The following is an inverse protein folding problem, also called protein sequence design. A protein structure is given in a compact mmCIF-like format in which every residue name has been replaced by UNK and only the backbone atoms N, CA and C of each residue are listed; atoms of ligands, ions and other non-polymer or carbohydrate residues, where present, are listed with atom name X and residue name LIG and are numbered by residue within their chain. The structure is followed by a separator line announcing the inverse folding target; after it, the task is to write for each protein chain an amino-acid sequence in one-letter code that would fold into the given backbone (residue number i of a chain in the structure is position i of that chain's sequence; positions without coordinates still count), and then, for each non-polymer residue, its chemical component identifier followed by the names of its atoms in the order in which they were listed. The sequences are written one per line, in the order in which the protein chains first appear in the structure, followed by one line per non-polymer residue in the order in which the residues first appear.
data_IF_480204813584
#
_entry.id   IF_480204813584
#
_cell.length_a   1.000
_cell.length_b   1.000
_cell.length_c   1.000
_cell.angle_alpha   90.00
_cell.angle_beta   90.00
_cell.angle_gamma   90.00
#
_symmetry.space_group_name_H-M   'P 1'
#
loop_
_entity.id
_entity.type
_entity.pdbx_description
1 polymer ?
#
# COMPACT_ATOMS: atom_id res chain seq x y z
N UNK A 1 5.07 -62.06 11.43
CA UNK A 1 5.53 -61.11 10.58
C UNK A 1 3.97 -59.41 11.00
N UNK A 2 4.37 -59.20 11.94
CA UNK A 2 2.93 -57.86 12.25
C UNK A 2 3.97 -56.60 12.69
N UNK A 3 5.09 -55.81 11.80
CA UNK A 3 5.75 -54.71 11.96
C UNK A 3 4.77 -53.83 12.77
N UNK A 4 5.05 -53.26 13.97
CA UNK A 4 4.38 -52.40 14.34
C UNK A 4 4.09 -50.66 13.72
N UNK A 5 3.04 -50.18 13.40
CA UNK A 5 2.65 -49.53 12.49
C UNK A 5 3.24 -47.79 13.38
N UNK A 6 3.94 -47.17 12.93
CA UNK A 6 5.05 -46.28 13.51
C UNK A 6 4.16 -44.54 13.73
N UNK A 7 3.31 -44.67 14.33
CA UNK A 7 2.12 -43.60 14.64
C UNK A 7 3.23 -42.46 15.10
N UNK A 8 3.89 -42.56 15.37
CA UNK A 8 4.84 -41.39 16.37
C UNK A 8 5.47 -40.68 15.15
N UNK A 9 5.63 -40.71 13.96
CA UNK A 9 6.79 -40.28 13.29
C UNK A 9 5.14 -39.31 12.40
N UNK A 10 4.15 -40.17 11.62
CA UNK A 10 3.27 -39.45 11.14
C UNK A 10 2.32 -38.24 12.58
N UNK A 11 2.51 -38.42 13.33
CA UNK A 11 2.25 -36.98 14.54
C UNK A 11 3.06 -36.30 14.94
N UNK A 12 4.52 -36.65 14.21
CA UNK A 12 5.61 -35.75 14.56
C UNK A 12 5.40 -34.73 12.96
N UNK A 13 5.23 -35.54 12.38
CA UNK A 13 5.14 -34.68 11.11
C UNK A 13 3.85 -33.27 10.69
N UNK A 14 2.94 -33.79 11.66
CA UNK A 14 1.27 -33.43 11.97
C UNK A 14 1.82 -32.55 12.73
N UNK A 15 2.36 -32.72 14.01
CA UNK A 15 2.63 -31.68 14.79
C UNK A 15 3.49 -30.57 14.53
N UNK A 16 4.39 -30.63 13.67
CA UNK A 16 5.95 -29.99 13.26
C UNK A 16 4.70 -28.88 12.14
N UNK A 17 3.67 -29.89 11.04
CA UNK A 17 2.78 -28.74 9.88
C UNK A 17 2.26 -27.68 10.59
N UNK A 18 1.72 -28.16 11.77
CA UNK A 18 0.24 -27.27 12.53
C UNK A 18 1.24 -26.09 13.53
N UNK A 19 2.31 -26.34 13.95
CA UNK A 19 3.38 -25.65 14.95
C UNK A 19 3.41 -24.59 13.30
N UNK A 20 4.54 -25.29 12.28
CA UNK A 20 4.78 -23.93 11.37
C UNK A 20 3.62 -22.94 11.11
N UNK A 21 2.27 -23.41 10.79
CA UNK A 21 1.19 -22.84 10.10
C UNK A 21 0.64 -22.00 11.30
N UNK A 22 1.05 -22.09 12.84
CA UNK A 22 0.73 -21.06 14.05
C UNK A 22 1.05 -20.05 13.57
N UNK A 23 3.07 -20.38 13.52
CA UNK A 23 3.77 -19.19 13.35
C UNK A 23 3.75 -18.66 12.04
N UNK A 24 3.01 -18.90 10.75
CA UNK A 24 3.11 -17.94 9.78
C UNK A 24 1.62 -17.13 9.96
N UNK A 25 0.91 -16.90 10.93
CA UNK A 25 -0.17 -15.82 11.00
C UNK A 25 0.13 -14.96 12.28
N UNK A 26 1.39 -14.53 11.97
CA UNK A 26 1.65 -13.39 12.42
C UNK A 26 1.17 -12.15 12.45
N UNK A 27 0.30 -10.88 12.50
CA UNK A 27 -0.35 -10.01 12.17
C UNK A 27 1.00 -9.02 12.47
N UNK A 28 1.58 -9.00 11.13
CA UNK A 28 2.76 -7.82 10.59
C UNK A 28 1.89 -6.65 10.89
N UNK A 29 1.97 -5.83 12.32
CA UNK A 29 1.60 -4.16 12.04
C UNK A 29 2.54 -3.61 11.72
N UNK A 30 2.40 -3.16 10.30
CA UNK A 30 3.10 -2.12 9.36
C UNK A 30 2.98 -0.51 10.36
N UNK A 31 3.39 -0.15 11.61
CA UNK A 31 2.50 1.22 12.66
C UNK A 31 3.53 2.19 11.58
N UNK A 32 2.89 2.80 11.48
CA UNK A 32 3.31 4.05 10.76
C UNK A 32 3.47 4.91 11.72
N UNK A 33 5.02 5.97 11.91
CA UNK A 33 5.68 6.41 13.07
C UNK A 33 5.86 7.50 12.46
N UNK A 34 5.70 8.93 13.32
CA UNK A 34 5.44 9.96 12.88
C UNK A 34 7.14 10.27 12.41
N UNK A 35 8.12 9.53 13.33
CA UNK A 35 9.37 9.69 13.63
C UNK A 35 10.09 8.74 12.40
N UNK A 36 9.69 8.26 11.41
CA UNK A 36 9.76 7.37 10.52
C UNK A 36 11.25 7.80 9.61
N UNK A 37 10.81 9.20 9.62
CA UNK A 37 12.56 9.85 8.54
C UNK A 37 13.39 10.72 9.53
N UNK A 38 13.33 10.82 10.94
CA UNK A 38 14.40 11.67 11.68
C UNK A 38 15.49 10.79 11.93
N UNK A 39 15.80 10.24 11.37
CA UNK A 39 17.04 9.18 11.32
C UNK A 39 17.42 9.26 10.05
N UNK A 40 16.63 9.21 8.86
CA UNK A 40 17.16 9.29 7.17
C UNK A 40 17.13 10.60 6.53
N UNK A 41 16.03 11.06 7.00
CA UNK A 41 15.68 12.91 6.41
C UNK A 41 15.15 13.62 7.19
N UNK A 42 15.67 13.74 8.09
CA UNK A 42 14.98 14.82 9.55
C UNK A 42 14.24 16.08 8.92
N UNK A 43 14.76 16.63 8.04
CA UNK A 43 14.03 17.94 7.07
C UNK A 43 12.84 17.51 6.00
N UNK A 44 12.65 16.46 6.09
CA UNK A 44 11.43 15.78 5.06
C UNK A 44 10.13 16.57 5.39
N UNK A 45 9.77 16.34 6.74
CA UNK A 45 8.47 16.71 6.80
C UNK A 45 8.63 18.60 6.46
N UNK A 46 9.27 18.82 7.23
CA UNK A 46 9.35 20.98 7.06
C UNK A 46 9.93 20.95 5.59
N UNK A 47 10.33 20.59 4.62
CA UNK A 47 10.80 20.47 3.43
C UNK A 47 8.56 20.36 2.67
N UNK A 48 8.39 19.16 2.92
CA UNK A 48 7.21 18.66 2.27
C UNK A 48 5.95 20.22 2.54
N UNK A 49 6.20 20.18 4.17
CA UNK A 49 5.57 21.40 4.35
C UNK A 49 5.61 23.17 3.72
N UNK A 50 6.72 23.32 3.72
CA UNK A 50 7.48 24.57 2.53
C UNK A 50 6.78 24.47 1.67
N UNK A 51 6.78 23.30 0.57
CA UNK A 51 6.49 22.98 -0.91
C UNK A 51 4.68 23.33 -0.89
N UNK A 52 3.90 22.74 -0.24
CA UNK A 52 2.99 22.96 0.14
C UNK A 52 2.34 24.27 0.81
N UNK A 53 3.02 24.34 0.74
CA UNK A 53 2.51 26.21 1.89
C UNK A 53 3.11 27.24 0.16
N UNK A 54 3.67 26.87 -0.52
CA UNK A 54 4.38 27.60 -1.54
C UNK A 54 3.05 27.48 -2.75
N UNK A 55 2.75 26.45 -3.12
CA UNK A 55 1.32 25.80 -3.91
C UNK A 55 0.11 26.14 -3.32
N UNK A 56 0.23 25.93 -2.16
CA UNK A 56 -1.66 26.88 -1.70
C UNK A 56 -1.27 28.34 -1.54
N UNK A 57 -0.05 28.71 -1.08
CA UNK A 57 -0.28 30.55 -1.48
C UNK A 57 -0.24 30.79 -2.98
N UNK A 58 -0.06 30.30 -3.74
CA UNK A 58 -0.36 30.15 -5.29
C UNK A 58 -1.68 30.09 -5.96
N UNK A 59 -1.72 28.94 -5.76
CA UNK A 59 -3.62 28.64 -5.43
C UNK A 59 -3.87 27.94 -4.60
N UNK A 60 -5.33 28.68 -3.79
CA UNK A 60 -5.95 27.99 -2.75
C UNK A 60 -6.41 26.70 -3.22
N UNK A 61 -6.86 26.91 -4.19
CA UNK A 61 -7.86 25.55 -4.76
C UNK A 61 -6.85 24.02 -4.73
N UNK A 62 -5.15 24.48 -4.55
CA UNK A 62 -4.47 23.31 -4.52
C UNK A 62 -4.95 22.63 -3.52
N UNK A 63 -5.31 23.53 -2.22
CA UNK A 63 -4.97 22.65 -1.37
C UNK A 63 -6.52 21.06 -1.37
N UNK A 64 -7.25 22.14 -1.27
CA UNK A 64 -8.45 20.90 -1.40
C UNK A 64 -8.14 20.09 -2.69
N UNK A 65 -7.84 20.10 -3.71
CA UNK A 65 -7.02 18.73 -4.69
C UNK A 65 -6.34 18.12 -3.72
N UNK A 66 -5.36 18.24 -3.16
CA UNK A 66 -4.36 17.23 -2.48
C UNK A 66 -5.17 16.38 -1.85
N UNK A 67 -6.08 17.10 -0.50
CA UNK A 67 -6.67 16.22 0.77
C UNK A 67 -7.69 15.33 -0.36
N UNK A 68 -8.01 15.80 -1.87
CA UNK A 68 -9.19 15.10 -2.67
C UNK A 68 -8.78 13.85 -3.46
N UNK A 69 -7.13 14.42 -2.97
CA UNK A 69 -5.93 12.59 -3.86
C UNK A 69 -6.22 11.92 -2.75
N UNK A 70 -5.65 12.44 -1.80
CA UNK A 70 -5.29 11.29 -0.80
C UNK A 70 -6.63 10.41 0.07
N UNK A 71 -8.07 11.12 -0.41
CA UNK A 71 -8.71 10.56 0.27
C UNK A 71 -9.09 9.54 -1.08
N UNK A 72 -9.00 10.06 -2.57
CA UNK A 72 -8.97 8.73 -3.66
C UNK A 72 -7.66 7.74 -3.75
N UNK A 73 -6.54 8.20 -2.94
CA UNK A 73 -5.89 7.18 -3.05
C UNK A 73 -6.24 6.00 -1.81
N UNK A 74 -6.31 6.36 -0.56
CA UNK A 74 -7.02 5.50 0.18
C UNK A 74 -8.00 4.75 0.24
N UNK A 75 -9.12 5.09 -0.89
CA UNK A 75 -10.44 4.75 -1.09
C UNK A 75 -10.60 3.10 -1.44
N UNK A 76 -9.49 3.04 -2.76
CA UNK A 76 -9.28 2.21 -3.44
C UNK A 76 -8.25 1.32 -3.00
N UNK A 77 -8.01 0.29 -2.37
CA UNK A 77 -6.77 -0.43 -1.88
C UNK A 77 -5.68 -0.22 -1.07
N UNK A 78 -5.77 1.10 -0.85
CA UNK A 78 -4.80 1.41 -0.02
C UNK A 78 -3.78 3.24 -0.26
N UNK A 79 -3.50 3.63 0.93
CA UNK A 79 -2.44 4.74 0.84
C UNK A 79 -1.12 4.09 0.42
N UNK A 80 -1.06 3.27 -0.77
CA UNK A 80 0.24 3.61 -1.47
C UNK A 80 0.56 4.18 -2.56
N UNK A 81 -0.60 5.39 -3.00
CA UNK A 81 0.43 6.40 -3.71
C UNK A 81 0.39 5.53 -5.24
N UNK A 82 -0.16 4.95 -5.65
CA UNK A 82 -0.56 4.02 -6.77
C UNK A 82 -1.41 4.98 -7.94
N UNK A 83 -2.02 6.21 -7.20
CA UNK A 83 -2.70 7.12 -7.91
C UNK A 83 -1.62 8.26 -8.65
N UNK A 84 -0.38 8.29 -8.25
CA UNK A 84 0.67 9.09 -8.83
C UNK A 84 1.87 8.25 -9.59
N UNK A 85 1.74 7.51 -9.88
CA UNK A 85 2.70 6.27 -10.63
C UNK A 85 2.01 6.83 -12.04
N UNK A 86 2.95 7.71 -13.03
CA UNK A 86 3.08 7.75 -14.15
C UNK A 86 3.26 6.54 -14.84
N UNK A 87 2.52 5.41 -15.37
CA UNK A 87 2.82 4.18 -16.02
C UNK A 87 4.13 4.20 -16.49
N UNK A 88 5.32 4.02 -16.37
CA UNK A 88 6.55 3.57 -17.01
C UNK A 88 5.98 2.39 -17.28
N UNK A 89 5.75 1.99 -18.67
CA UNK A 89 5.76 1.09 -19.57
C UNK A 89 4.38 -0.50 -19.00
N UNK A 90 3.65 -0.58 -17.84
CA UNK A 90 3.22 -1.87 -18.36
C UNK A 90 2.33 -2.28 -17.65
N UNK A 91 1.11 -0.76 -17.55
CA UNK A 91 -0.55 -0.59 -17.35
C UNK A 91 -1.24 0.12 -17.81
N UNK A 92 -1.33 -0.14 -18.91
CA UNK A 92 -2.05 0.53 -19.75
C UNK A 92 -3.94 0.22 -19.64
N UNK A 93 -4.16 0.46 -18.37
CA UNK A 93 -5.38 -0.17 -17.86
C UNK A 93 -6.24 1.31 -17.50
N UNK A 94 -5.86 2.29 -16.63
CA UNK A 94 -6.68 2.84 -15.53
C UNK A 94 -6.80 4.32 -15.75
N UNK A 95 -5.98 4.89 -16.42
CA UNK A 95 -5.79 6.50 -17.24
C UNK A 95 -6.29 6.61 -18.56
N UNK A 96 -6.19 5.24 -19.61
CA UNK A 96 -6.96 5.04 -20.42
C UNK A 96 -8.35 4.77 -20.19
N UNK A 97 -8.98 4.37 -19.63
CA UNK A 97 -10.41 4.08 -19.48
C UNK A 97 -11.20 5.14 -18.76
N UNK A 98 -10.21 6.03 -17.93
CA UNK A 98 -10.77 7.15 -17.82
C UNK A 98 -10.96 8.60 -18.58
N UNK A 99 -10.17 8.56 -19.48
CA UNK A 99 -10.04 9.43 -20.48
C UNK A 99 -11.43 8.78 -21.55
N UNK A 100 -11.05 7.84 -22.15
CA UNK A 100 -12.09 6.91 -22.98
C UNK A 100 -13.36 7.36 -22.85
N UNK A 101 -13.52 6.90 -21.36
CA UNK A 101 -15.20 7.54 -20.89
C UNK A 101 -15.74 8.76 -20.85
N UNK A 102 -14.95 10.02 -20.97
CA UNK A 102 -15.19 10.95 -21.20
C UNK A 102 -15.11 11.51 -22.67
N UNK A 103 -14.76 10.56 -23.68
CA UNK A 103 -14.96 11.01 -24.51
C UNK A 103 -16.23 10.32 -25.38
N UNK A 104 -16.86 9.10 -24.80
CA UNK A 104 -17.82 8.63 -25.29
C UNK A 104 -19.10 9.03 -24.44
N UNK A 105 -19.26 9.65 -23.47
CA UNK A 105 -20.10 10.51 -23.17
C UNK A 105 -20.54 12.04 -23.81
N UNK A 106 -19.61 11.99 -24.30
CA UNK A 106 -19.89 13.92 -25.26
C UNK A 106 -20.06 13.30 -26.78
N UNK A 107 -20.21 11.95 -27.00
CA UNK A 107 -21.06 11.47 -28.71
C UNK A 107 -22.82 10.91 -27.73
#
# INVERSE_FOLDING_TARGET
MSRPMNYGSFSATIAYALLLFLLSNTPTNAQLTSTFYDNTCPNALTSIRTSIRKAVSSERRMAASLIRLHFHDCFVQGCDASILLDVAATALSERSLMQDLREVSKS
#
